data_IF_585177309900
#
_entry.id   IF_585177309900
#
_cell.length_a   1.000
_cell.length_b   1.000
_cell.length_c   1.000
_cell.angle_alpha   90.00
_cell.angle_beta   90.00
_cell.angle_gamma   90.00
#
_symmetry.space_group_name_H-M   'P 1'
#
loop_
_entity.id
_entity.type
_entity.pdbx_description
1 polymer ?
#
# COMPACT_ATOMS: atom_id res chain seq x y z
N UNK A 1 -15.16 -6.80 -4.75
CA UNK A 1 -15.28 -6.75 -2.88
C UNK A 1 -16.39 -7.68 -2.00
N UNK A 2 -17.56 -7.49 -2.83
CA UNK A 2 -18.81 -8.01 -1.51
C UNK A 2 -18.46 -9.78 -1.57
N UNK A 3 -17.91 -10.22 -2.86
CA UNK A 3 -17.63 -11.54 -2.72
C UNK A 3 -17.00 -12.59 -1.85
N UNK A 4 -15.72 -12.06 -1.78
CA UNK A 4 -14.78 -12.53 -1.07
C UNK A 4 -14.73 -11.93 0.07
N UNK A 5 -15.60 -10.97 0.87
CA UNK A 5 -15.61 -10.44 1.86
C UNK A 5 -16.51 -11.20 3.02
N UNK A 6 -16.43 -10.66 4.51
CA UNK A 6 -16.70 -11.58 5.64
C UNK A 6 -18.31 -11.16 5.40
N UNK A 7 -19.04 -10.81 4.77
CA UNK A 7 -20.44 -10.10 4.54
C UNK A 7 -21.39 -10.82 3.88
N UNK A 8 -22.28 -11.33 4.56
CA UNK A 8 -23.51 -11.60 3.76
C UNK A 8 -24.31 -10.82 3.00
N UNK A 9 -24.38 -9.31 3.58
CA UNK A 9 -25.14 -8.21 3.50
C UNK A 9 -23.94 -6.97 3.46
N UNK A 10 -23.96 -6.40 2.45
CA UNK A 10 -23.34 -4.97 2.54
C UNK A 10 -23.42 -3.81 2.06
N UNK A 11 -23.13 -2.69 1.85
CA UNK A 11 -22.72 -2.18 0.68
C UNK A 11 -21.76 -1.75 0.32
N UNK A 12 -22.08 -1.23 -1.02
CA UNK A 12 -20.82 -1.86 -2.06
C UNK A 12 -20.31 -0.28 -3.21
N UNK A 13 -19.01 -0.42 -3.01
CA UNK A 13 -18.30 1.18 -3.42
C UNK A 13 -17.27 0.65 -4.38
N UNK A 14 -17.10 0.96 -5.56
CA UNK A 14 -16.34 0.80 -6.18
C UNK A 14 -15.73 2.55 -6.90
N UNK A 15 -15.13 2.86 -7.07
CA UNK A 15 -14.46 4.36 -7.03
C UNK A 15 -12.95 3.75 -7.53
N UNK A 16 -13.36 4.39 -9.57
CA UNK A 16 -11.91 4.28 -10.15
C UNK A 16 -11.77 5.68 -10.87
N UNK A 17 -10.44 4.90 -11.88
CA UNK A 17 -10.29 6.10 -12.98
C UNK A 17 -11.26 5.65 -14.11
N UNK A 18 -11.80 4.61 -14.76
CA UNK A 18 -12.60 4.26 -15.60
C UNK A 18 -13.32 3.40 -15.70
N UNK A 19 -14.06 2.26 -15.83
CA UNK A 19 -14.75 1.06 -16.15
C UNK A 19 -14.62 1.66 -18.00
N UNK A 20 -15.96 0.95 -18.29
CA UNK A 20 -16.59 1.04 -19.41
C UNK A 20 -17.28 2.68 -19.69
N UNK A 21 -17.40 3.00 -18.74
CA UNK A 21 -18.49 4.06 -18.57
C UNK A 21 -18.67 4.43 -17.24
N UNK A 22 -18.72 3.42 -15.99
CA UNK A 22 -18.87 4.13 -14.42
C UNK A 22 -17.41 4.65 -13.90
N UNK A 23 -17.02 5.38 -13.29
CA UNK A 23 -15.88 5.88 -12.56
C UNK A 23 -16.40 5.41 -11.39
N UNK A 24 -17.80 5.62 -10.97
CA UNK A 24 -17.90 5.37 -9.21
C UNK A 24 -19.37 4.71 -9.34
N UNK A 25 -19.97 3.22 -8.28
CA UNK A 25 -20.64 2.70 -8.46
C UNK A 25 -21.02 3.18 -7.28
N UNK A 26 -22.08 2.89 -6.86
CA UNK A 26 -22.59 2.29 -5.47
C UNK A 26 -23.69 1.34 -5.40
N UNK A 27 -23.70 0.35 -4.91
CA UNK A 27 -24.79 -0.62 -4.47
C UNK A 27 -24.94 -1.19 -3.49
N UNK A 28 -25.57 -2.32 -3.23
CA UNK A 28 -25.63 -3.48 -2.27
C UNK A 28 -25.24 -4.59 -2.63
N UNK A 29 -24.81 -5.53 -2.07
CA UNK A 29 -24.81 -7.13 -1.86
C UNK A 29 -25.65 -7.65 -0.83
N UNK A 30 -26.45 -8.70 -1.56
CA UNK A 30 -27.07 -9.46 -0.11
C UNK A 30 -26.85 -11.00 -0.74
N UNK A 31 -26.32 -11.97 -0.11
CA UNK A 31 -25.86 -13.31 -0.29
C UNK A 31 -25.01 -13.20 -1.32
N UNK A 32 -26.00 -14.01 -2.47
CA UNK A 32 -24.96 -13.98 -3.62
C UNK A 32 -25.68 -13.01 -4.80
N UNK A 33 -25.87 -12.17 -4.47
CA UNK A 33 -26.35 -10.95 -5.48
C UNK A 33 -25.86 -9.85 -5.20
N UNK A 34 -25.98 -8.89 -6.34
CA UNK A 34 -25.32 -7.91 -6.36
C UNK A 34 -26.17 -6.44 -7.19
N UNK A 35 -26.63 -5.54 -6.56
CA UNK A 35 -27.63 -4.08 -7.43
C UNK A 35 -26.85 -3.19 -7.37
N UNK A 36 -26.82 -2.47 -8.24
CA UNK A 36 -26.12 -0.99 -8.31
C UNK A 36 -27.36 -0.08 -8.39
N UNK A 37 -27.02 1.00 -7.17
CA UNK A 37 -28.37 1.62 -7.63
C UNK A 37 -27.81 3.09 -8.12
N UNK A 38 -26.80 3.95 -8.15
CA UNK A 38 -25.94 4.66 -8.52
C UNK A 38 -24.95 4.74 -9.42
N UNK A 39 -24.63 5.89 -10.10
CA UNK A 39 -23.33 5.79 -10.88
C UNK A 39 -22.77 7.26 -11.20
N UNK A 40 -21.23 7.60 -11.09
CA UNK A 40 -21.06 8.67 -12.08
C UNK A 40 -19.87 7.69 -13.15
N UNK A 41 -20.28 8.48 -13.87
CA UNK A 41 -19.92 8.33 -15.63
C UNK A 41 -18.63 9.95 -16.02
N UNK A 42 -18.17 8.60 -16.51
CA UNK A 42 -17.13 9.46 -17.44
C UNK A 42 -17.23 10.73 -17.89
N UNK A 43 -16.85 11.99 -18.06
CA UNK A 43 -15.30 12.10 -17.76
C UNK A 43 -15.32 12.37 -16.33
N UNK A 44 -15.94 12.02 -15.26
CA UNK A 44 -16.37 13.03 -14.09
C UNK A 44 -15.76 11.46 -13.39
N UNK A 45 -14.43 11.65 -12.67
CA UNK A 45 -14.07 10.83 -12.03
C UNK A 45 -12.96 11.02 -11.18
N UNK A 46 -13.11 10.54 -9.58
CA UNK A 46 -12.24 10.98 -8.45
C UNK A 46 -10.29 10.07 -8.79
N UNK A 47 -10.57 9.25 -9.83
CA UNK A 47 -9.09 8.57 -9.94
C UNK A 47 -8.27 9.55 -10.84
N UNK A 48 -9.30 10.20 -11.95
CA UNK A 48 -8.40 11.01 -12.85
C UNK A 48 -8.13 12.21 -12.73
N UNK A 49 -8.88 13.05 -11.16
CA UNK A 49 -8.81 14.29 -10.17
C UNK A 49 -7.03 13.70 -10.04
N UNK A 50 -7.00 12.95 -9.31
CA UNK A 50 -5.91 12.40 -8.58
C UNK A 50 -4.87 11.87 -9.48
N UNK A 51 -5.39 11.46 -10.51
CA UNK A 51 -4.03 10.95 -11.59
C UNK A 51 -3.65 12.54 -12.30
N UNK A 52 -4.44 13.33 -12.50
CA UNK A 52 -4.07 14.75 -12.84
C UNK A 52 -2.96 15.44 -11.71
N UNK A 53 -3.10 14.83 -10.53
CA UNK A 53 -2.17 15.68 -9.48
C UNK A 53 -1.09 14.75 -9.28
N UNK A 54 -1.01 13.62 -9.87
CA UNK A 54 -0.02 12.45 -9.97
C UNK A 54 0.86 13.46 -10.88
N UNK A 55 0.52 13.18 -12.03
CA UNK A 55 1.07 13.87 -13.03
C UNK A 55 1.74 15.23 -12.94
N UNK A 56 0.84 16.05 -12.51
CA UNK A 56 0.91 17.53 -12.21
C UNK A 56 2.57 17.49 -11.24
N UNK A 57 2.44 17.29 -10.14
CA UNK A 57 3.28 16.89 -9.20
C UNK A 57 4.52 16.03 -10.15
N UNK A 58 4.90 15.76 -11.16
CA UNK A 58 5.86 15.15 -12.18
C UNK A 58 5.52 13.85 -11.50
N UNK A 59 5.26 13.02 -10.89
CA UNK A 59 4.93 11.16 -10.94
C UNK A 59 4.50 11.05 -12.24
N UNK A 60 4.67 9.35 -12.17
CA UNK A 60 4.06 9.06 -13.36
C UNK A 60 2.28 8.28 -12.90
N UNK A 61 1.54 8.39 -13.66
CA UNK A 61 0.12 7.74 -14.00
C UNK A 61 -0.06 6.28 -13.86
N UNK A 62 -0.61 6.14 -13.03
CA UNK A 62 -1.29 4.46 -12.59
C UNK A 62 -0.11 3.56 -11.73
N UNK A 63 0.92 4.44 -11.54
CA UNK A 63 2.12 4.14 -10.65
C UNK A 63 2.59 5.04 -9.67
N UNK A 64 2.01 6.02 -10.18
CA UNK A 64 2.50 7.45 -8.99
C UNK A 64 1.62 7.93 -7.95
N UNK A 65 0.33 7.25 -8.10
CA UNK A 65 -0.58 7.44 -6.97
C UNK A 65 0.10 7.75 -5.80
N UNK A 66 0.28 6.43 -4.98
CA UNK A 66 1.13 6.51 -3.93
C UNK A 66 2.30 7.35 -3.23
N UNK A 67 2.50 7.92 -4.22
CA UNK A 67 4.10 8.50 -4.03
C UNK A 67 3.35 10.12 -3.66
N UNK A 68 2.05 10.48 -4.35
CA UNK A 68 1.61 12.05 -3.95
C UNK A 68 0.72 11.29 -2.00
N UNK A 69 -0.13 10.14 -2.26
CA UNK A 69 -0.24 9.73 -0.68
C UNK A 69 0.68 10.29 -0.22
N UNK A 70 2.26 9.66 -0.76
CA UNK A 70 3.22 9.81 1.23
C UNK A 70 3.68 10.94 1.03
N UNK A 71 3.55 11.94 0.00
CA UNK A 71 3.78 13.18 0.06
C UNK A 71 2.90 14.08 0.79
N UNK A 72 1.96 13.90 0.55
CA UNK A 72 0.50 14.69 1.78
C UNK A 72 0.81 15.13 2.78
N UNK A 73 1.73 14.12 3.93
CA UNK A 73 1.88 14.23 5.03
C UNK A 73 2.95 15.70 5.14
N UNK A 74 3.89 16.19 4.17
CA UNK A 74 4.84 16.86 4.24
C UNK A 74 4.04 18.49 3.75
N UNK A 75 2.75 18.40 3.47
CA UNK A 75 2.48 19.77 2.58
C UNK A 75 1.05 20.41 3.87
N UNK A 76 0.78 21.29 3.36
CA UNK A 76 -0.26 22.14 3.63
C UNK A 76 -1.90 22.05 2.90
N UNK A 77 -2.75 22.29 3.00
CA UNK A 77 -4.34 21.98 2.88
C UNK A 77 -4.22 23.35 1.61
N UNK A 78 -3.07 23.99 1.49
CA UNK A 78 -3.51 25.37 0.65
C UNK A 78 -4.58 25.40 -0.92
N UNK A 79 -4.61 24.55 -1.03
CA UNK A 79 -4.95 24.36 -2.38
C UNK A 79 -6.91 23.88 -2.87
N UNK A 80 -6.85 23.12 -0.99
CA UNK A 80 -8.21 22.70 -1.24
C UNK A 80 -9.54 23.21 -1.51
N UNK A 81 -9.92 24.55 -1.26
CA UNK A 81 -10.73 25.88 -1.81
C UNK A 81 -10.20 26.12 -2.98
N UNK A 82 -9.47 26.20 -3.34
CA UNK A 82 -9.45 26.19 -5.23
C UNK A 82 -9.28 25.09 -6.05
N UNK A 83 -9.34 23.78 -5.27
CA UNK A 83 -9.87 22.44 -6.15
C UNK A 83 -11.30 22.11 -5.77
N UNK A 84 -11.98 22.88 -5.41
CA UNK A 84 -13.34 22.80 -4.67
C UNK A 84 -14.35 24.15 -5.57
N UNK A 85 -13.48 25.33 -5.74
CA UNK A 85 -14.04 26.03 -6.37
C UNK A 85 -14.08 26.18 -8.03
N UNK A 86 -13.12 25.40 -8.57
CA UNK A 86 -12.91 25.44 -9.71
C UNK A 86 -12.60 24.38 -10.03
N UNK A 87 -12.21 22.96 -10.11
CA UNK A 87 -12.08 21.71 -10.59
C UNK A 87 -13.15 20.83 -10.43
N UNK A 88 -14.07 21.21 -9.15
CA UNK A 88 -14.92 20.29 -8.92
C UNK A 88 -16.32 20.64 -8.51
N UNK A 89 -17.25 20.36 -8.84
CA UNK A 89 -18.69 21.02 -8.58
C UNK A 89 -19.45 19.86 -7.54
N UNK A 90 -18.52 19.69 -5.89
CA UNK A 90 -18.65 18.53 -5.30
C UNK A 90 -20.43 19.07 -4.59
N UNK A 91 -20.93 18.16 -4.53
CA UNK A 91 -22.22 18.03 -3.74
C UNK A 91 -22.42 17.40 -2.52
N UNK A 92 -23.50 17.83 -1.36
CA UNK A 92 -23.66 17.30 -0.22
C UNK A 92 -23.57 15.65 -0.10
N UNK A 93 -24.39 15.16 -1.16
CA UNK A 93 -24.57 13.67 -1.13
C UNK A 93 -22.95 12.77 -2.00
N UNK A 94 -22.07 13.63 -2.32
CA UNK A 94 -20.78 13.00 -2.69
C UNK A 94 -20.55 12.72 -4.31
N UNK A 95 -21.90 12.96 -5.09
CA UNK A 95 -21.79 13.21 -6.53
C UNK A 95 -21.20 14.64 -6.76
N UNK A 96 -20.37 15.06 -7.94
CA UNK A 96 -19.70 15.58 -8.50
C UNK A 96 -19.56 15.60 -9.89
N UNK A 97 -19.15 17.06 -10.28
CA UNK A 97 -18.70 17.13 -12.06
C UNK A 97 -17.39 17.90 -12.00
N UNK A 98 -16.40 16.90 -12.60
CA UNK A 98 -15.27 17.83 -12.78
C UNK A 98 -15.40 18.85 -13.99
N UNK A 99 -14.75 20.26 -13.50
CA UNK A 99 -15.06 21.10 -14.98
C UNK A 99 -13.59 20.58 -15.82
N UNK A 100 -14.02 20.27 -16.79
CA UNK A 100 -13.36 19.81 -18.16
C UNK A 100 -12.57 20.94 -18.86
N UNK A 101 -12.52 21.95 -18.47
CA UNK A 101 -12.02 22.95 -18.94
C UNK A 101 -10.48 23.29 -18.30
N UNK A 102 -9.87 22.71 -17.35
CA UNK A 102 -8.72 22.70 -16.73
C UNK A 102 -8.08 21.17 -17.25
N UNK A 103 -8.33 20.25 -17.30
CA UNK A 103 -8.27 18.94 -18.12
C UNK A 103 -7.94 18.97 -19.46
N UNK A 104 -7.10 17.96 -19.74
CA UNK A 104 -6.90 17.25 -21.21
C UNK A 104 -6.80 16.14 -21.63
N UNK A 105 -7.26 15.14 -20.72
CA UNK A 105 -6.89 13.58 -20.89
C UNK A 105 -7.98 12.89 -21.44
N UNK A 106 -9.11 14.04 -22.11
CA UNK A 106 -10.49 13.08 -22.71
C UNK A 106 -9.81 14.01 -24.50
N UNK A 107 -8.71 14.79 -24.53
CA UNK A 107 -8.83 15.44 -26.47
C UNK A 107 -7.23 15.20 -26.61
N UNK A 108 -6.64 15.20 -25.39
CA UNK A 108 -4.97 15.22 -25.78
C UNK A 108 -4.00 14.58 -25.18
N UNK A 109 -2.50 14.56 -24.88
CA UNK A 109 -1.74 14.00 -24.51
C UNK A 109 -0.79 13.66 -23.29
N UNK A 110 -1.99 14.77 -22.61
CA UNK A 110 -1.17 15.44 -21.06
C UNK A 110 -2.94 14.94 -20.11
N UNK A 111 -2.67 15.12 -19.11
CA UNK A 111 -3.78 15.23 -17.73
C UNK A 111 -4.34 16.68 -17.66
N UNK A 112 -3.63 17.49 -17.71
CA UNK A 112 -3.58 19.08 -17.73
C UNK A 112 -3.54 19.74 -18.51
N UNK A 113 -3.72 20.97 -18.50
CA UNK A 113 -3.80 22.28 -19.84
C UNK A 113 -3.30 23.44 -19.08
N UNK A 114 -3.34 24.78 -20.01
CA UNK A 114 -2.38 26.15 -18.95
C UNK A 114 -3.34 26.17 -18.22
N UNK A 115 -4.67 26.31 -18.43
CA UNK A 115 -5.62 26.61 -17.43
C UNK A 115 -5.62 26.03 -16.07
N UNK A 116 -4.48 25.08 -15.80
CA UNK A 116 -4.37 24.47 -14.54
C UNK A 116 -3.18 25.22 -14.31
N UNK A 117 -2.32 25.27 -15.32
CA UNK A 117 -0.74 25.92 -14.92
C UNK A 117 -1.31 26.75 -14.46
N UNK A 118 -1.69 28.05 -14.92
CA UNK A 118 -2.62 29.48 -14.45
C UNK A 118 -3.11 29.13 -12.91
N UNK A 119 -3.89 28.40 -13.01
CA UNK A 119 -4.76 27.91 -11.35
C UNK A 119 -3.67 27.95 -10.33
N UNK A 120 -2.40 27.01 -10.42
CA UNK A 120 -1.77 26.41 -9.64
C UNK A 120 -0.05 27.38 -9.17
N UNK A 121 -0.17 28.12 -10.47
CA UNK A 121 1.01 29.03 -10.25
C UNK A 121 1.91 28.65 -10.99
N UNK A 122 1.99 28.10 -12.53
CA UNK A 122 3.24 27.72 -13.06
C UNK A 122 3.44 26.13 -13.64
N UNK A 123 4.08 25.69 -14.60
CA UNK A 123 3.58 24.31 -14.96
C UNK A 123 4.03 23.36 -14.02
N UNK A 124 3.67 21.69 -14.83
CA UNK A 124 3.57 20.70 -13.73
C UNK A 124 5.33 20.65 -13.56
N UNK A 125 5.57 19.66 -12.71
CA UNK A 125 6.80 19.61 -11.96
C UNK A 125 7.64 18.94 -12.64
N UNK A 126 9.01 18.59 -13.53
CA UNK A 126 9.75 17.92 -14.12
C UNK A 126 10.03 16.65 -13.42
N UNK A 127 9.61 15.22 -13.84
CA UNK A 127 10.61 14.16 -13.25
C UNK A 127 11.86 14.11 -12.80
N UNK A 128 11.69 13.42 -11.48
CA UNK A 128 12.75 13.70 -10.90
C UNK A 128 14.08 14.97 -10.52
N UNK A 129 12.80 16.18 -10.97
CA UNK A 129 13.33 16.98 -10.27
C UNK A 129 13.09 17.76 -8.83
N UNK A 130 13.90 18.31 -8.30
CA UNK A 130 13.87 18.69 -6.57
C UNK A 130 12.42 18.95 -6.19
N UNK A 131 11.77 18.31 -5.37
CA UNK A 131 10.04 18.49 -4.48
C UNK A 131 10.75 19.89 -3.98
N UNK A 132 9.29 20.74 -4.09
CA UNK A 132 9.05 22.09 -3.58
C UNK A 132 7.93 22.08 -2.37
N UNK A 133 7.76 22.79 -1.80
CA UNK A 133 6.34 23.22 -0.77
C UNK A 133 5.16 23.12 -1.74
N UNK A 134 5.53 23.56 -3.34
CA UNK A 134 4.38 23.83 -4.08
C UNK A 134 3.78 22.39 -4.11
N UNK A 135 4.75 21.32 -4.47
CA UNK A 135 4.05 19.86 -4.49
C UNK A 135 3.56 19.13 -3.57
N UNK A 136 4.42 19.49 -2.57
CA UNK A 136 3.76 19.01 -1.16
C UNK A 136 2.27 19.74 -0.75
N UNK A 137 2.18 20.62 -0.86
CA UNK A 137 0.89 21.84 -0.75
C UNK A 137 -0.36 20.91 -1.61
N UNK A 138 0.29 20.69 -2.89
CA UNK A 138 -0.59 20.06 -3.99
C UNK A 138 -1.27 18.74 -3.39
N UNK A 139 -0.52 17.68 -2.96
CA UNK A 139 -0.37 16.51 -2.78
C UNK A 139 -1.47 16.97 -1.27
N UNK A 140 -1.31 17.61 -0.36
CA UNK A 140 -1.94 17.60 0.77
C UNK A 140 -3.22 17.99 0.39
N UNK A 141 -3.51 19.30 -0.84
CA UNK A 141 -5.26 19.64 -0.85
C UNK A 141 -6.14 18.42 -1.53
N UNK A 142 -5.12 17.99 -2.87
CA UNK A 142 -5.81 16.82 -3.65
C UNK A 142 -6.03 15.56 -2.67
N UNK A 143 -5.32 15.10 -1.86
CA UNK A 143 -5.82 14.32 -0.28
C UNK A 143 -6.94 14.70 0.17
N UNK A 144 -6.73 15.78 0.93
CA UNK A 144 -8.42 16.38 1.67
C UNK A 144 -9.25 15.76 0.69
N UNK A 145 -9.48 16.44 -0.50
CA UNK A 145 -10.71 17.07 -1.30
C UNK A 145 -10.78 14.80 -1.25
N UNK A 146 -9.98 14.24 -1.75
CA UNK A 146 -10.50 12.92 -2.34
C UNK A 146 -10.93 12.20 -0.75
N UNK A 147 -10.00 12.26 0.22
CA UNK A 147 -11.40 11.72 1.28
C UNK A 147 -12.21 12.19 1.41
N UNK A 148 -12.85 13.78 1.37
CA UNK A 148 -14.29 14.10 1.82
C UNK A 148 -15.21 13.56 0.98
N UNK A 149 -14.55 13.90 -0.64
CA UNK A 149 -15.66 13.50 -1.50
C UNK A 149 -16.32 11.55 -1.06
N UNK A 150 -15.18 10.65 -0.73
CA UNK A 150 -15.01 9.49 -0.54
C UNK A 150 -15.92 8.81 0.74
N UNK A 151 -15.42 10.18 1.85
CA UNK A 151 -16.40 10.10 3.27
C UNK A 151 -17.99 10.54 2.63
N UNK A 152 -18.38 11.79 1.68
CA UNK A 152 -19.61 11.75 1.47
C UNK A 152 -20.49 10.47 0.94
N UNK A 153 -19.80 9.78 -0.38
CA UNK A 153 -20.37 8.83 -1.10
C UNK A 153 -20.70 7.80 -0.01
N UNK A 154 -19.95 7.48 0.72
CA UNK A 154 -20.15 6.47 1.74
C UNK A 154 -21.11 6.76 3.01
N UNK A 155 -21.29 7.83 3.31
CA UNK A 155 -22.25 8.52 3.99
C UNK A 155 -23.79 8.32 3.24
N UNK A 156 -23.76 8.53 2.16
CA UNK A 156 -24.37 8.65 0.95
C UNK A 156 -25.03 6.87 0.84
N UNK A 157 -24.27 6.27 0.32
CA UNK A 157 -24.69 4.79 0.22
C UNK A 157 -24.84 4.40 1.43
N UNK A 158 -24.72 4.94 2.98
CA UNK A 158 -25.18 3.96 4.04
C UNK A 158 -26.72 4.42 4.26
N UNK A 159 -26.92 5.59 3.48
CA UNK A 159 -28.30 5.80 3.72
C UNK A 159 -29.57 5.89 2.53
N UNK A 160 -28.59 5.28 1.37
CA UNK A 160 -29.38 4.28 0.58
C UNK A 160 -29.57 3.43 0.59
N UNK A 161 -28.61 2.61 1.58
CA UNK A 161 -28.65 0.92 1.59
C UNK A 161 -29.01 0.43 2.76
N UNK A 162 -29.13 1.23 3.70
CA UNK A 162 -29.44 0.57 5.20
C UNK A 162 -28.08 -0.15 5.68
N UNK A 163 -27.14 -1.06 5.83
CA UNK A 163 -26.31 -1.13 5.33
C UNK A 163 -25.65 -1.30 6.71
N UNK A 164 -24.87 -2.27 7.51
CA UNK A 164 -23.74 -1.77 8.29
C UNK A 164 -22.65 -2.28 8.02
N UNK A 165 -22.32 -3.03 7.02
CA UNK A 165 -20.67 -3.11 6.68
C UNK A 165 -20.71 -2.72 4.70
N UNK A 166 -19.84 -2.24 5.31
CA UNK A 166 -19.31 -1.35 3.90
C UNK A 166 -17.98 -2.43 3.05
N UNK A 167 -18.29 -2.46 1.55
CA UNK A 167 -17.53 -3.31 0.94
C UNK A 167 -16.50 -2.32 -0.39
N UNK A 168 -15.79 -2.06 -0.42
CA UNK A 168 -14.63 -1.25 -1.84
C UNK A 168 -13.66 -1.93 -2.57
N UNK A 169 -13.59 -1.58 -3.26
CA UNK A 169 -12.86 -1.67 -5.01
C UNK A 169 -12.37 -0.43 -5.55
N UNK A 170 -11.87 -0.53 -7.01
CA UNK A 170 -11.40 0.35 -7.49
C UNK A 170 -10.59 1.03 -7.19
N UNK A 171 -9.20 1.42 -8.31
CA UNK A 171 -8.07 1.97 -7.88
C UNK A 171 -7.59 3.05 -6.74
N UNK A 172 -9.16 3.74 -6.98
CA UNK A 172 -9.12 4.75 -5.75
C UNK A 172 -9.33 4.33 -4.28
N UNK A 173 -9.88 3.24 -4.23
CA UNK A 173 -9.58 2.05 -2.95
C UNK A 173 -8.41 1.77 -2.46
N UNK A 174 -7.63 2.04 -3.25
CA UNK A 174 -5.99 1.81 -2.42
C UNK A 174 -5.66 2.98 -1.75
N UNK A 175 -6.34 3.96 -1.84
CA UNK A 175 -6.19 5.04 -0.90
C UNK A 175 -6.22 4.64 0.71
N UNK A 176 -5.28 4.15 1.33
CA UNK A 176 -5.41 3.79 2.85
C UNK A 176 -5.65 5.10 3.59
N UNK A 177 -5.27 6.00 3.24
CA UNK A 177 -5.31 7.11 4.04
C UNK A 177 -6.81 7.63 4.40
N UNK A 178 -7.78 7.33 3.34
CA UNK A 178 -8.94 7.77 2.88
C UNK A 178 -9.41 6.74 3.51
N UNK A 179 -9.34 5.40 3.34
CA UNK A 179 -9.78 4.05 4.10
C UNK A 179 -9.95 4.31 5.55
N UNK A 180 -8.69 4.70 6.08
CA UNK A 180 -8.75 5.12 7.32
C UNK A 180 -9.33 6.08 7.86
N UNK A 181 -9.59 7.20 7.37
CA UNK A 181 -10.67 7.93 7.52
C UNK A 181 -12.35 7.64 7.23
N UNK A 182 -12.74 6.52 6.49
CA UNK A 182 -13.60 6.01 6.31
C UNK A 182 -14.59 5.10 7.75
N UNK A 183 -13.11 4.61 8.58
CA UNK A 183 -12.75 3.62 9.33
C UNK A 183 -13.62 4.40 10.33
N UNK A 184 -12.59 5.90 10.80
CA UNK A 184 -12.96 6.28 11.79
C UNK A 184 -14.25 7.35 11.95
N UNK A 185 -14.44 7.92 10.90
CA UNK A 185 -15.50 8.88 10.88
C UNK A 185 -16.62 8.48 9.65
N UNK A 186 -17.51 7.55 9.31
CA UNK A 186 -18.14 6.62 8.46
C UNK A 186 -19.22 6.10 8.99
N UNK A 187 -20.07 6.06 8.82
CA UNK A 187 -21.18 5.47 9.02
C UNK A 187 -21.36 3.47 9.79
N UNK A 188 -20.42 3.31 8.89
CA UNK A 188 -20.18 1.82 8.81
C UNK A 188 -19.52 1.14 9.91
N UNK A 189 -19.69 0.75 10.60
CA UNK A 189 -19.50 -1.06 11.52
C UNK A 189 -18.31 -1.45 11.23
N UNK A 190 -18.43 -2.00 10.05
CA UNK A 190 -17.11 -3.14 9.89
C UNK A 190 -16.98 -2.61 7.90
N UNK A 191 -15.48 -2.29 7.35
CA UNK A 191 -14.92 -1.94 6.44
C UNK A 191 -14.46 -2.96 5.54
N UNK A 192 -14.52 -3.49 4.94
CA UNK A 192 -13.69 -4.87 3.67
C UNK A 192 -13.37 -4.18 2.67
N UNK A 193 -11.69 -3.95 2.61
CA UNK A 193 -11.17 -3.25 1.21
C UNK A 193 -10.50 -4.66 0.12
N UNK A 194 -10.86 -4.83 -0.70
CA UNK A 194 -10.33 -5.95 -2.02
C UNK A 194 -8.56 -5.48 -1.83
N UNK A 195 -7.57 -6.49 -1.63
CA UNK A 195 -6.52 -6.35 -1.84
C UNK A 195 -5.78 -5.82 -2.76
N UNK A 196 -6.05 -6.28 -3.72
CA UNK A 196 -5.52 -6.44 -5.49
C UNK A 196 -6.98 -4.98 -6.23
N UNK A 197 -7.94 -4.04 -5.41
CA UNK A 197 -8.97 -3.52 -5.94
C UNK A 197 -8.68 -2.54 -6.90
N UNK A 198 -7.69 -2.35 -7.40
CA UNK A 198 -7.58 -1.61 -9.24
C UNK A 198 -8.17 -2.60 -9.84
N UNK A 199 -7.56 -2.57 -11.25
CA UNK A 199 -8.14 -3.49 -12.46
C UNK A 199 -7.34 -4.73 -12.42
N UNK A 200 -6.63 -5.02 -11.30
CA UNK A 200 -5.72 -6.53 -11.59
C UNK A 200 -6.94 -7.35 -10.53
N UNK A 201 -7.77 -6.43 -9.84
CA UNK A 201 -8.75 -7.70 -8.83
C UNK A 201 -9.92 -7.84 -9.63
N UNK A 202 -10.31 -6.98 -11.23
CA UNK A 202 -11.35 -7.70 -11.97
C UNK A 202 -11.04 -9.23 -12.34
N UNK A 203 -10.05 -9.99 -12.33
CA UNK A 203 -10.14 -10.99 -12.90
C UNK A 203 -10.84 -12.08 -11.97
N UNK A 204 -10.60 -11.39 -10.66
CA UNK A 204 -11.43 -12.20 -9.29
C UNK A 204 -12.60 -11.65 -9.73
N UNK A 205 -12.49 -10.95 -9.61
CA UNK A 205 -14.34 -10.60 -9.60
C UNK A 205 -15.46 -11.43 -10.79
N UNK A 206 -14.99 -11.08 -12.29
CA UNK A 206 -15.03 -12.11 -13.10
C UNK A 206 -15.55 -13.11 -12.77
N UNK A 207 -14.63 -13.49 -12.58
CA UNK A 207 -14.74 -15.38 -11.89
C UNK A 207 -16.02 -15.50 -11.16
N UNK A 208 -16.15 -14.53 -9.70
CA UNK A 208 -16.64 -14.98 -8.93
C UNK A 208 -18.45 -14.38 -9.44
N UNK A 209 -18.35 -13.35 -10.13
CA UNK A 209 -19.70 -12.55 -10.95
C UNK A 209 -20.26 -14.26 -11.60
N UNK A 210 -20.00 -14.68 -12.56
CA UNK A 210 -19.75 -15.80 -13.77
C UNK A 210 -20.52 -16.95 -12.16
N UNK A 211 -19.88 -17.57 -11.02
CA UNK A 211 -20.13 -18.16 -10.58
C UNK A 211 -21.43 -18.16 -9.79
N UNK A 212 -21.47 -17.25 -8.82
CA UNK A 212 -22.71 -16.43 -8.29
C UNK A 212 -23.91 -15.91 -8.67
N UNK A 213 -23.50 -15.13 -9.59
CA UNK A 213 -24.75 -14.35 -10.69
C UNK A 213 -25.66 -15.49 -11.89
N UNK A 214 -24.28 -15.66 -12.63
CA UNK A 214 -24.79 -16.48 -13.73
C UNK A 214 -25.46 -17.76 -13.89
N UNK A 215 -23.90 -18.56 -12.81
CA UNK A 215 -24.54 -20.05 -12.92
C UNK A 215 -25.54 -20.10 -11.31
N UNK A 216 -25.74 -19.48 -10.76
CA UNK A 216 -26.67 -19.35 -10.10
C UNK A 216 -26.54 -20.63 -8.32
N UNK A 217 -24.77 -19.90 -8.08
CA UNK A 217 -24.37 -20.91 -7.17
C UNK A 217 -24.47 -20.37 -5.75
N UNK A 218 -24.71 -20.89 -4.93
CA UNK A 218 -24.74 -20.99 -3.32
C UNK A 218 -23.34 -19.90 -2.85
N UNK A 219 -23.60 -18.94 -2.34
CA UNK A 219 -22.31 -18.12 -1.77
C UNK A 219 -22.85 -18.81 -0.21
N UNK A 220 -21.41 -19.16 0.45
CA UNK A 220 -21.07 -19.35 1.80
C UNK A 220 -19.75 -18.44 2.00
N UNK A 221 -20.41 -17.36 3.08
CA UNK A 221 -20.24 -16.47 3.74
C UNK A 221 -18.45 -17.05 4.59
N UNK A 222 -17.85 -16.67 4.46
CA UNK A 222 -16.23 -17.35 5.50
C UNK A 222 -16.23 -15.97 5.91
N UNK A 223 -16.05 -15.88 7.40
CA UNK A 223 -16.13 -14.67 8.59
C UNK A 223 -14.58 -14.68 9.02
N UNK A 224 -13.54 -15.31 8.41
CA UNK A 224 -12.35 -15.06 8.68
C UNK A 224 -12.26 -14.34 7.34
N UNK A 225 -11.14 -15.28 6.49
CA UNK A 225 -10.98 -14.12 5.31
C UNK A 225 -10.77 -15.18 3.76
N UNK A 226 -11.44 -15.17 3.12
CA UNK A 226 -12.00 -15.89 1.47
C UNK A 226 -10.57 -15.47 0.48
N UNK A 227 -10.07 -14.68 0.88
CA UNK A 227 -8.82 -14.38 0.54
C UNK A 227 -7.14 -14.76 0.92
N UNK A 228 -7.13 -15.97 1.53
CA UNK A 228 -6.00 -16.30 2.73
C UNK A 228 -5.07 -15.50 1.92
N UNK A 229 -5.06 -13.82 3.35
CA UNK A 229 -3.94 -13.69 3.41
C UNK A 229 -3.71 -12.68 1.82
N UNK A 230 -4.83 -13.12 0.84
CA UNK A 230 -4.38 -12.79 -0.74
C UNK A 230 -2.84 -13.26 -1.02
N UNK A 231 -2.55 -14.80 -0.61
CA UNK A 231 -1.38 -15.73 -0.69
C UNK A 231 -1.64 -16.79 -2.25
N UNK A 232 -2.38 -15.88 -3.41
CA UNK A 232 -3.20 -16.54 -4.22
C UNK A 232 -1.90 -16.72 -5.43
N UNK A 233 -0.75 -16.44 -5.57
CA UNK A 233 0.21 -16.43 -6.33
C UNK A 233 0.95 -17.86 -6.28
N UNK A 234 2.16 -17.79 -6.98
CA UNK A 234 2.97 -19.41 -7.21
C UNK A 234 3.77 -19.53 -5.94
N UNK A 235 4.23 -20.94 -5.49
CA UNK A 235 4.71 -21.15 -3.95
C UNK A 235 5.65 -22.22 -5.15
N UNK A 236 7.16 -21.54 -4.78
CA UNK A 236 8.21 -22.89 -5.05
C UNK A 236 8.57 -23.55 -3.72
N UNK A 237 8.78 -24.80 -4.40
CA UNK A 237 9.00 -26.19 -3.13
C UNK A 237 11.26 -26.05 -2.47
N UNK A 238 11.00 -26.66 -1.72
CA UNK A 238 12.78 -26.66 -1.38
C UNK A 238 13.81 -26.78 -2.92
N UNK A 239 13.16 -28.28 -3.10
CA UNK A 239 13.36 -29.06 -4.08
C UNK A 239 13.85 -27.84 -5.47
N UNK A 240 13.17 -27.07 -5.77
CA UNK A 240 12.52 -25.93 -7.22
C UNK A 240 14.10 -25.15 -6.56
N UNK A 241 14.04 -24.72 -5.33
CA UNK A 241 14.75 -23.58 -4.73
C UNK A 241 16.37 -24.25 -4.74
N UNK A 242 16.43 -25.14 -4.52
CA UNK A 242 17.83 -25.97 -4.44
C UNK A 242 18.38 -26.01 -5.40
N UNK A 243 17.54 -26.75 -6.56
CA UNK A 243 18.23 -26.41 -8.00
C UNK A 243 19.09 -25.84 -8.15
N UNK A 244 17.87 -24.35 -8.20
CA UNK A 244 17.96 -23.07 -8.97
C UNK A 244 19.49 -22.88 -8.63
N UNK A 245 19.68 -22.89 -6.60
CA UNK A 245 21.24 -22.61 -6.17
C UNK A 245 22.06 -23.45 -6.59
N UNK A 246 21.81 -24.91 -6.43
CA UNK A 246 23.08 -26.05 -7.03
C UNK A 246 23.58 -25.26 -8.97
N UNK A 247 22.94 -25.46 -9.17
CA UNK A 247 23.03 -25.14 -11.02
C UNK A 247 23.37 -23.88 -10.95
N UNK A 248 23.37 -22.94 -10.30
CA UNK A 248 24.84 -21.66 -10.68
C UNK A 248 25.32 -21.56 -9.48
N UNK A 249 25.56 -22.26 -8.92
CA UNK A 249 26.78 -22.70 -8.08
C UNK A 249 26.46 -21.33 -6.65
N UNK A 250 25.08 -20.92 -6.23
CA UNK A 250 25.21 -19.82 -5.40
C UNK A 250 25.47 -20.42 -4.28
N UNK A 251 26.55 -19.39 -3.41
CA UNK A 251 26.65 -20.07 -1.78
C UNK A 251 25.52 -19.80 -1.11
N UNK A 252 25.00 -20.60 0.35
CA UNK A 252 23.69 -21.05 0.79
C UNK A 252 23.84 -21.68 2.04
N UNK A 253 23.32 -21.41 3.10
CA UNK A 253 22.97 -22.21 4.56
C UNK A 253 21.93 -22.52 4.51
N UNK A 254 21.54 -24.22 4.50
CA UNK A 254 20.37 -24.87 4.71
C UNK A 254 19.82 -24.95 6.00
N UNK A 255 18.51 -24.71 6.50
CA UNK A 255 18.29 -24.54 8.11
C UNK A 255 16.84 -25.28 7.71
N UNK A 256 17.39 -26.75 8.47
CA UNK A 256 16.11 -27.60 8.45
C UNK A 256 14.99 -27.16 9.47
N UNK A 257 15.36 -26.94 10.48
CA UNK A 257 14.13 -25.94 11.66
C UNK A 257 13.84 -25.34 11.47
N UNK A 258 12.75 -25.19 11.69
CA UNK A 258 12.17 -23.42 11.51
C UNK A 258 12.64 -22.73 12.62
N UNK A 259 12.62 -23.17 13.81
CA UNK A 259 12.71 -22.19 15.23
C UNK A 259 14.29 -21.66 14.94
N UNK A 260 15.46 -22.27 14.38
CA UNK A 260 16.79 -22.34 14.03
C UNK A 260 16.65 -20.99 13.13
N UNK A 261 16.15 -21.48 11.63
CA UNK A 261 16.08 -20.30 11.01
C UNK A 261 15.49 -18.80 11.65
N UNK A 262 13.67 -18.96 12.31
CA UNK A 262 13.49 -17.76 12.52
C UNK A 262 14.37 -16.83 13.57
N UNK A 263 14.90 -17.57 14.47
CA UNK A 263 16.03 -17.24 15.72
C UNK A 263 17.44 -16.58 14.90
N UNK A 264 17.75 -17.03 13.62
CA UNK A 264 18.92 -16.44 12.72
C UNK A 264 18.19 -15.23 12.29
N UNK A 265 16.68 -15.17 11.71
CA UNK A 265 16.34 -13.72 11.08
C UNK A 265 16.52 -12.71 12.19
N UNK A 266 15.49 -13.25 13.17
CA UNK A 266 15.39 -12.50 14.27
C UNK A 266 16.84 -11.87 14.98
N UNK A 267 17.46 -12.82 14.73
CA UNK A 267 19.14 -11.92 15.26
C UNK A 267 19.41 -10.99 14.50
N UNK A 268 19.26 -11.18 12.62
CA UNK A 268 19.53 -10.17 11.51
C UNK A 268 19.37 -9.10 11.77
N UNK A 269 17.45 -9.20 12.27
CA UNK A 269 16.68 -7.94 12.74
C UNK A 269 17.18 -6.94 13.52
N UNK A 270 17.67 -7.69 14.39
CA UNK A 270 18.44 -7.11 15.84
C UNK A 270 19.18 -6.44 15.70
N UNK A 271 20.10 -6.57 14.50
CA UNK A 271 21.12 -6.02 14.46
C UNK A 271 21.22 -4.64 13.39
N UNK A 272 20.17 -4.55 12.73
CA UNK A 272 19.90 -4.02 11.96
C UNK A 272 19.78 -3.99 10.13
N UNK A 273 19.60 -5.39 10.48
CA UNK A 273 20.31 -5.98 9.49
C UNK A 273 18.89 -5.88 8.04
N UNK A 274 19.09 -6.07 6.77
CA UNK A 274 17.74 -5.64 5.68
C UNK A 274 17.74 -7.03 5.52
N UNK A 275 16.68 -7.85 5.31
CA UNK A 275 16.23 -9.04 4.99
C UNK A 275 15.12 -9.82 4.19
N UNK A 276 15.74 -9.42 2.91
CA UNK A 276 15.22 -9.99 2.06
C UNK A 276 14.52 -11.20 2.59
N UNK A 277 12.86 -11.55 2.44
CA UNK A 277 11.92 -13.08 2.90
C UNK A 277 10.93 -13.32 1.59
N UNK A 278 11.35 -14.18 0.98
CA UNK A 278 11.07 -14.95 0.55
C UNK A 278 10.61 -16.60 1.16
N UNK A 279 8.71 -16.41 1.01
CA UNK A 279 8.08 -17.96 1.67
C UNK A 279 6.97 -18.20 0.54
N UNK A 280 6.70 -19.42 1.19
CA UNK A 280 5.44 -19.70 0.58
C UNK A 280 4.81 -18.78 -0.69
N UNK A 281 3.42 -19.20 -0.77
CA UNK A 281 2.16 -18.41 -2.11
C UNK A 281 2.80 -17.08 -2.14
N UNK A 282 2.83 -16.23 -3.46
CA UNK A 282 3.28 -15.37 -3.30
C UNK A 282 1.49 -14.23 -2.87
N UNK A 283 1.59 -13.13 -2.60
CA UNK A 283 0.58 -12.15 -2.52
C UNK A 283 -0.03 -11.62 -3.40
N UNK A 284 -1.27 -11.79 -4.01
CA UNK A 284 -1.70 -10.58 -5.04
C UNK A 284 -2.15 -9.69 -4.42
N UNK A 285 -2.18 -8.79 -5.19
CA UNK A 285 -1.90 -7.26 -5.60
C UNK A 285 -0.67 -6.38 -5.14
N UNK A 286 -1.42 -5.35 -5.06
CA UNK A 286 0.14 -4.41 -5.14
C UNK A 286 1.72 -4.33 -4.08
N UNK A 287 1.28 -5.05 -2.65
CA UNK A 287 1.35 -4.94 -1.28
C UNK A 287 2.05 -6.20 -1.11
N UNK A 288 3.35 -6.52 -0.63
CA UNK A 288 4.31 -7.16 0.09
C UNK A 288 3.45 -7.34 1.87
N UNK A 289 3.17 -9.20 1.65
CA UNK A 289 2.42 -8.99 3.60
C UNK A 289 2.97 -9.97 3.70
N UNK A 290 4.85 -10.22 3.67
CA UNK A 290 5.31 -11.11 4.17
C UNK A 290 5.56 -12.54 3.82
N UNK A 291 5.12 -12.44 2.27
CA UNK A 291 5.91 -13.55 1.66
C UNK A 291 7.01 -13.24 0.67
N UNK A 292 6.94 -12.31 0.00
CA UNK A 292 7.95 -11.46 -0.71
C UNK A 292 7.93 -10.19 -0.30
N UNK A 293 8.46 -9.98 1.10
CA UNK A 293 8.92 -8.91 1.38
C UNK A 293 10.17 -8.90 1.74
N UNK A 294 10.75 -7.49 2.38
CA UNK A 294 11.79 -7.24 2.69
C UNK A 294 12.02 -6.74 4.09
N UNK A 295 12.42 -7.01 4.75
CA UNK A 295 12.19 -7.19 6.41
C UNK A 295 13.52 -5.58 6.98
N UNK A 296 12.65 -5.11 8.39
CA UNK A 296 14.28 -4.57 8.78
C UNK A 296 13.28 -4.20 10.54
N UNK A 297 14.41 -3.85 10.97
CA UNK A 297 13.92 -3.09 12.77
C UNK A 297 13.29 -2.25 12.86
N UNK A 298 11.79 -2.42 13.14
CA UNK A 298 10.93 -1.33 13.38
C UNK A 298 11.90 -0.13 14.41
N UNK A 299 12.32 -0.73 15.37
CA UNK A 299 12.89 0.23 16.87
C UNK A 299 13.97 1.44 16.27
N UNK A 300 14.44 0.38 15.20
CA UNK A 300 15.95 1.18 14.64
C UNK A 300 15.17 2.80 13.79
N UNK A 301 15.79 3.77 14.79
CA UNK A 301 15.98 5.36 13.69
C UNK A 301 16.40 5.42 12.86
N UNK A 302 17.51 4.42 12.24
CA UNK A 302 18.37 4.78 10.89
C UNK A 302 17.76 3.58 9.67
N UNK A 303 16.70 2.90 10.23
CA UNK A 303 16.43 1.76 9.31
C UNK A 303 15.94 2.39 8.25
N UNK A 304 14.71 3.36 8.26
CA UNK A 304 13.81 4.09 7.08
C UNK A 304 15.11 4.34 6.32
N UNK A 305 15.92 5.07 6.49
CA UNK A 305 17.43 5.44 6.02
C UNK A 305 18.17 4.50 5.05
N UNK A 306 18.56 3.40 5.95
CA UNK A 306 19.38 2.34 5.30
C UNK A 306 18.32 1.92 3.99
N UNK A 307 17.54 1.37 4.63
CA UNK A 307 16.48 0.57 3.24
C UNK A 307 16.29 1.61 1.83
N UNK A 308 16.38 2.73 2.18
CA UNK A 308 16.11 4.07 0.97
C UNK A 308 17.28 3.50 0.18
N UNK A 309 18.52 4.41 0.93
CA UNK A 309 19.78 4.26 0.27
C UNK A 309 20.37 2.69 -0.18
N UNK A 310 20.22 1.82 0.61
CA UNK A 310 20.45 -0.06 0.62
C UNK A 310 19.86 -0.42 -0.72
N UNK A 311 18.20 -0.12 -0.86
CA UNK A 311 17.30 -1.35 -0.92
C UNK A 311 16.76 -0.54 -2.32
N UNK A 312 16.17 0.14 -2.04
CA UNK A 312 15.05 0.87 -3.09
C UNK A 312 15.73 2.21 -3.87
N UNK A 313 16.74 2.69 -3.66
CA UNK A 313 17.10 3.47 -4.60
C UNK A 313 15.69 4.74 -5.18
N UNK A 314 15.25 5.14 -3.73
CA UNK A 314 13.57 5.74 -4.22
C UNK A 314 14.01 7.31 -3.61
N UNK A 315 12.81 8.18 -3.22
CA UNK A 315 12.63 9.53 -2.57
C UNK A 315 12.60 9.25 -1.38
N UNK A 316 13.14 9.42 -0.71
CA UNK A 316 13.10 9.48 1.12
C UNK A 316 12.57 9.82 1.93
N UNK A 317 11.53 10.41 1.71
CA UNK A 317 10.41 10.70 1.84
C UNK A 317 8.85 9.67 1.74
N UNK A 318 9.30 8.59 1.36
CA UNK A 318 8.26 7.35 1.00
C UNK A 318 8.32 6.32 2.50
N UNK A 319 7.29 6.33 3.24
CA UNK A 319 7.24 5.66 4.68
C UNK A 319 7.20 4.32 4.72
N UNK A 320 7.83 3.49 4.65
CA UNK A 320 7.80 2.03 5.30
C UNK A 320 6.30 1.75 6.00
N UNK A 321 6.13 0.79 5.96
CA UNK A 321 4.27 -0.18 6.56
C UNK A 321 5.01 -1.07 7.64
N UNK A 322 4.39 -1.06 8.75
CA UNK A 322 4.45 -2.03 9.80
C UNK A 322 3.76 -3.10 9.62
N UNK A 323 4.45 -4.46 9.75
CA UNK A 323 3.71 -5.66 10.16
C UNK A 323 3.78 -6.26 11.97
N UNK A 324 3.05 -6.17 12.00
CA UNK A 324 2.32 -6.29 13.46
C UNK A 324 1.39 -7.79 13.72
N UNK A 325 1.92 -8.05 14.86
CA UNK A 325 0.95 -8.89 15.32
C UNK A 325 -0.27 -8.80 15.61
N UNK A 326 -1.16 -9.70 15.13
CA UNK A 326 -2.32 -9.15 15.27
C UNK A 326 -3.72 -9.13 16.35
N UNK A 327 -2.76 -10.06 17.59
CA UNK A 327 -3.47 -9.34 19.00
C UNK A 327 -2.68 -8.48 20.03
N UNK A 328 -1.53 -7.58 18.98
CA UNK A 328 -0.98 -6.85 19.33
C UNK A 328 -1.01 -5.16 18.87
N UNK A 329 -2.30 -5.57 17.97
CA UNK A 329 -2.06 -4.35 17.18
C UNK A 329 -2.58 -3.19 17.77
N UNK A 330 -3.31 -3.34 18.63
CA UNK A 330 -3.85 -2.07 19.63
C UNK A 330 -2.96 -1.50 20.50
N UNK A 331 -2.18 -2.43 20.81
CA UNK A 331 -1.14 -1.56 21.41
C UNK A 331 0.20 -0.77 20.99
N UNK A 332 0.01 -0.75 19.74
CA UNK A 332 0.85 -0.45 18.79
C UNK A 332 0.06 1.03 17.83
N UNK A 333 -0.91 0.45 17.80
CA UNK A 333 -1.54 1.71 16.82
C UNK A 333 -3.15 1.89 16.96
N UNK A 334 -4.24 3.04 17.50
CA UNK A 334 -5.09 3.46 17.14
C UNK A 334 -6.09 2.58 16.38
N UNK A 335 -5.88 1.51 16.41
CA UNK A 335 -6.84 0.43 15.65
C UNK A 335 -7.19 -0.82 16.17
N UNK A 336 -8.84 -0.59 16.47
CA UNK A 336 -9.35 -1.60 17.13
C UNK A 336 -10.34 -3.00 15.80
N UNK A 337 -9.44 -3.00 14.56
CA UNK A 337 -10.18 -4.43 13.84
C UNK A 337 -8.80 -4.76 13.11
N UNK A 338 -9.07 -5.52 12.23
CA UNK A 338 -8.11 -6.12 11.65
C UNK A 338 -7.79 -5.17 10.39
N UNK A 339 -6.69 -5.58 9.87
CA UNK A 339 -5.69 -4.69 8.86
C UNK A 339 -4.37 -5.56 8.35
N UNK A 340 -5.36 -6.68 7.25
CA UNK A 340 -4.69 -8.04 6.86
C UNK A 340 -3.81 -7.30 5.56
N UNK A 341 -3.93 -6.43 4.80
CA UNK A 341 -3.56 -6.09 3.78
C UNK A 341 -2.86 -5.23 3.19
N UNK A 342 -2.49 -3.77 4.27
CA UNK A 342 -1.63 -2.66 4.35
C UNK A 342 -2.61 -1.93 3.90
N UNK A 343 -4.36 -1.79 3.89
CA UNK A 343 -5.52 -0.99 3.23
C UNK A 343 -5.77 0.29 4.15
N UNK A 344 -5.16 0.13 5.64
CA UNK A 344 -5.82 1.01 6.52
C UNK A 344 -4.45 1.93 7.15
N UNK A 345 -5.18 2.92 7.13
CA UNK A 345 -3.83 3.75 8.13
C UNK A 345 -4.46 4.37 9.23
N UNK A 346 -3.94 4.21 10.43
CA UNK A 346 -4.43 4.79 12.09
C UNK A 346 -2.93 5.30 12.11
N UNK A 347 -3.32 6.49 13.64
CA UNK A 347 -2.09 6.77 14.38
C UNK A 347 -1.53 5.69 15.36
N UNK A 348 -0.07 5.57 15.24
CA UNK A 348 0.81 5.49 16.07
C UNK A 348 0.20 5.71 17.60
N UNK A 349 0.23 4.32 18.77
CA UNK A 349 -0.52 4.78 20.15
C UNK A 349 0.13 5.41 21.24
N UNK A 350 -0.83 6.68 21.38
CA UNK A 350 -0.20 7.73 21.97
C UNK A 350 0.85 7.18 22.79
N UNK A 351 0.65 6.35 24.06
CA UNK A 351 1.79 6.11 25.03
C UNK A 351 3.10 5.77 24.32
N UNK A 352 3.40 5.26 22.53
CA UNK A 352 4.14 4.84 22.29
C UNK A 352 5.06 6.33 21.04
N UNK A 353 4.28 7.15 21.37
CA UNK A 353 4.98 8.22 20.48
C UNK A 353 5.60 9.38 21.60
N UNK A 354 6.66 10.04 20.67
CA UNK A 354 7.12 10.82 20.83
C UNK A 354 7.16 12.29 20.56
N UNK A 355 6.77 13.19 21.47
CA UNK A 355 6.86 14.76 20.93
C UNK A 355 7.90 15.50 20.30
N UNK A 356 7.97 16.23 19.33
CA UNK A 356 8.76 16.37 18.63
C UNK A 356 9.05 18.07 19.53
N UNK A 357 10.61 18.34 19.52
CA UNK A 357 11.00 20.23 19.84
C UNK A 357 10.20 20.74 19.37
N UNK A 358 10.16 22.44 19.43
CA UNK A 358 10.43 23.35 18.88
C UNK A 358 11.07 23.21 17.45
N UNK A 359 12.27 23.01 17.91
CA UNK A 359 13.59 23.22 16.55
C UNK A 359 13.52 21.97 15.33
N UNK A 360 12.64 20.96 16.28
CA UNK A 360 12.47 19.70 15.20
C UNK A 360 11.26 19.77 13.91
N UNK A 361 10.06 20.15 14.68
CA UNK A 361 8.76 21.06 14.06
C UNK A 361 9.04 22.28 13.25
N UNK A 362 10.35 22.96 13.19
CA UNK A 362 10.90 23.88 12.14
C UNK A 362 11.62 23.09 11.31
N UNK A 363 12.21 21.78 11.08
CA UNK A 363 12.51 21.21 9.95
C UNK A 363 12.09 20.96 8.90
N UNK A 364 12.91 21.28 8.11
CA UNK A 364 11.90 21.15 6.58
C UNK A 364 12.27 19.93 5.62
N UNK A 365 11.55 19.51 4.92
CA UNK A 365 12.07 18.07 3.83
C UNK A 365 12.81 17.15 4.41
N UNK A 366 13.80 16.37 4.11
CA UNK A 366 14.63 15.32 4.65
C UNK A 366 15.15 15.17 6.19
N UNK A 367 15.63 16.42 6.35
CA UNK A 367 15.68 17.02 8.26
C UNK A 367 14.25 16.80 9.40
N UNK A 368 12.89 17.06 8.71
CA UNK A 368 12.03 16.34 9.27
C UNK A 368 11.87 14.75 9.01
N UNK A 369 12.26 14.18 8.18
CA UNK A 369 12.29 12.82 8.03
C UNK A 369 12.94 12.17 9.35
N UNK A 370 14.21 12.17 9.60
CA UNK A 370 15.21 11.98 10.35
C UNK A 370 14.93 12.11 11.83
N UNK A 371 13.67 13.05 11.94
CA UNK A 371 13.16 12.92 13.62
C UNK A 371 12.57 12.05 14.02
N UNK A 372 13.02 11.19 14.92
CA UNK A 372 11.89 10.10 15.66
C UNK A 372 10.75 10.13 16.30
N UNK A 373 9.87 9.66 15.81
CA UNK A 373 8.66 10.47 16.52
C UNK A 373 7.77 9.05 17.41
N UNK A 374 8.28 8.07 17.42
CA UNK A 374 8.08 6.71 18.55
C UNK A 374 9.18 6.34 18.81
N UNK A 375 8.61 5.09 20.23
CA UNK A 375 9.51 3.86 20.08
C UNK A 375 9.74 2.65 18.71
N UNK A 376 8.94 3.16 18.14
CA UNK A 376 9.08 2.27 16.30
C UNK A 376 9.39 3.28 15.38
N UNK A 377 10.40 3.98 15.46
CA UNK A 377 10.95 5.55 14.22
C UNK A 377 10.58 4.82 13.09
N UNK A 378 11.07 3.87 12.23
CA UNK A 378 10.81 3.28 11.02
C UNK A 378 9.68 3.08 10.52
N UNK A 379 8.92 3.25 10.87
CA UNK A 379 7.25 2.74 10.23
C UNK A 379 6.05 4.12 10.78
N UNK A 380 7.09 4.66 11.41
CA UNK A 380 5.98 6.11 12.25
C UNK A 380 6.74 7.50 11.16
N UNK A 381 4.80 7.69 10.13
CA UNK A 381 4.85 8.98 9.47
C UNK A 381 5.62 9.96 10.50
N UNK A 382 5.36 11.44 9.47
CA UNK A 382 5.35 12.61 9.82
C UNK A 382 4.66 12.88 10.92
N UNK A 383 3.08 12.39 10.33
CA UNK A 383 2.25 12.92 11.16
C UNK A 383 1.50 12.01 12.12
N UNK A 384 2.80 11.11 12.62
CA UNK A 384 2.86 9.96 13.68
C UNK A 384 1.59 8.79 13.27
N UNK A 385 1.35 8.55 12.24
CA UNK A 385 0.36 7.53 11.31
C UNK A 385 1.81 6.40 11.31
N UNK A 386 0.51 5.15 10.79
CA UNK A 386 0.96 4.14 9.85
C UNK A 386 0.07 3.26 9.07
N UNK A 387 0.94 2.35 8.33
CA UNK A 387 -0.48 1.60 7.22
C UNK A 387 -0.14 0.50 7.66
N UNK A 388 -0.97 -0.01 8.46
CA UNK A 388 -0.81 -1.57 8.79
C UNK A 388 -1.31 -2.37 8.46
N UNK A 389 -0.29 -3.32 8.69
CA UNK A 389 -0.26 -5.33 8.45
C UNK A 389 -0.63 -5.83 9.61
N UNK A 390 -1.66 -5.91 10.03
CA UNK A 390 -2.04 -7.28 11.15
C UNK A 390 -1.68 -8.34 10.69
N UNK A 391 -0.79 -9.64 11.09
CA UNK A 391 -0.46 -11.05 10.98
C UNK A 391 -1.42 -11.98 11.45
N UNK A 392 -2.11 -12.37 11.15
CA UNK A 392 -2.43 -13.91 12.01
C UNK A 392 -1.91 -15.11 11.59
N UNK A 393 -2.11 -15.76 12.48
CA UNK A 393 -1.37 -17.34 12.62
C UNK A 393 -2.59 -18.29 11.84
N UNK A 394 -3.40 -17.94 11.17
CA UNK A 394 -4.20 -18.66 10.96
C UNK A 394 -4.08 -18.44 9.32
N UNK A 395 -3.53 -17.13 8.59
CA UNK A 395 -3.53 -17.00 7.04
C UNK A 395 -1.34 -17.32 6.80
N UNK A 396 -0.78 -16.76 7.81
CA UNK A 396 0.61 -16.71 7.58
C UNK A 396 1.36 -17.37 9.22
N UNK A 397 1.31 -18.81 9.29
CA UNK A 397 1.88 -19.10 10.43
C UNK A 397 3.91 -18.72 10.74
N UNK A 398 4.11 -18.97 9.48
CA UNK A 398 5.75 -18.72 9.60
C UNK A 398 5.76 -17.30 9.83
N UNK A 399 5.19 -16.41 9.32
CA UNK A 399 5.26 -14.58 9.46
C UNK A 399 4.85 -14.38 10.97
N UNK A 400 4.11 -15.00 11.39
CA UNK A 400 3.37 -14.86 12.53
C UNK A 400 4.59 -15.21 13.54
N UNK A 401 5.25 -16.45 13.60
CA UNK A 401 6.09 -17.09 14.66
C UNK A 401 7.35 -16.21 14.13
N UNK A 402 7.57 -15.65 13.11
CA UNK A 402 8.85 -14.59 13.03
C UNK A 402 8.25 -13.30 13.52
N UNK A 403 7.48 -12.70 13.45
CA UNK A 403 7.57 -11.67 15.01
C UNK A 403 7.21 -11.97 16.06
N UNK A 404 6.31 -13.49 16.71
CA UNK A 404 6.80 -13.52 18.02
C UNK A 404 8.14 -13.99 18.58
N UNK A 405 8.58 -14.76 17.94
CA UNK A 405 10.13 -14.67 18.34
C UNK A 405 10.79 -13.30 18.33
N UNK A 406 10.82 -12.35 17.33
CA UNK A 406 10.74 -10.95 17.56
C UNK A 406 10.10 -10.07 18.95
N UNK A 407 9.38 -10.76 19.00
CA UNK A 407 8.95 -9.58 20.69
C UNK A 407 9.24 -10.60 21.37
N UNK A 408 9.45 -11.79 21.74
CA UNK A 408 10.00 -12.42 22.61
C UNK A 408 11.25 -11.92 23.04
N UNK A 409 11.87 -11.80 22.38
CA UNK A 409 13.47 -11.42 22.32
C UNK A 409 13.85 -9.41 22.66
N UNK A 410 12.79 -8.76 21.72
CA UNK A 410 12.87 -7.41 22.23
C UNK A 410 11.82 -6.54 23.00
N UNK A 411 10.84 -7.14 23.03
CA UNK A 411 9.63 -6.34 23.34
C UNK A 411 8.76 -6.14 22.57
N UNK A 412 9.59 -5.91 21.49
CA UNK A 412 8.68 -5.38 19.91
C UNK A 412 7.99 -6.65 18.89
N UNK A 413 6.45 -6.36 18.55
CA UNK A 413 5.51 -7.20 18.14
C UNK A 413 5.57 -6.74 16.52
N UNK A 414 6.01 -5.63 16.35
CA UNK A 414 6.50 -5.15 14.79
C UNK A 414 7.55 -5.07 14.45
N UNK A 415 7.39 -5.26 12.62
CA UNK A 415 8.73 -5.31 12.38
C UNK A 415 8.45 -4.11 11.05
N UNK A 416 9.33 -3.47 10.41
CA UNK A 416 9.12 -3.08 8.90
C UNK A 416 8.68 -4.14 8.01
N UNK A 417 7.59 -3.97 6.93
CA UNK A 417 7.93 -4.42 5.97
C UNK A 417 7.63 -3.89 4.60
N UNK A 418 8.31 -4.58 3.47
CA UNK A 418 7.95 -3.12 2.44
C UNK A 418 8.20 -4.50 0.92
N UNK A 419 7.65 -3.87 0.31
CA UNK A 419 7.93 -4.77 -0.71
C UNK A 419 9.06 -5.41 -1.26
N UNK A 420 9.61 -6.64 -1.85
CA UNK A 420 10.12 -7.14 -2.22
C UNK A 420 10.66 -6.95 -3.45
N UNK A 421 11.30 -5.42 -3.97
CA UNK A 421 11.35 -5.31 -5.41
C UNK A 421 12.66 -4.12 -4.76
N UNK A 422 13.24 -3.65 -6.69
CA UNK A 422 13.78 -2.47 -6.61
C UNK A 422 12.96 -1.39 -6.75
N UNK A 423 13.48 -0.56 -7.41
CA UNK A 423 12.35 0.85 -8.26
C UNK A 423 12.42 0.38 -9.16
N UNK A 424 11.13 0.51 -10.18
CA UNK A 424 11.05 0.28 -11.92
C UNK A 424 10.79 -1.65 -11.83
N UNK A 425 10.90 -2.50 -11.23
CA UNK A 425 10.13 -3.41 -11.06
C UNK A 425 9.07 -3.83 -9.88
N UNK A 426 8.36 -4.63 -10.52
CA UNK A 426 7.51 -5.30 -9.72
C UNK A 426 8.42 -6.30 -8.59
N UNK A 427 7.22 -7.32 -7.82
CA UNK A 427 7.37 -7.42 -6.17
C UNK A 427 8.00 -8.94 -7.15
N UNK A 428 9.24 -9.18 -6.64
CA UNK A 428 9.75 -10.52 -6.93
C UNK A 428 8.80 -11.54 -7.22
N UNK A 429 9.22 -12.67 -8.11
CA UNK A 429 7.93 -13.78 -8.11
C UNK A 429 8.60 -14.94 -7.76
N UNK A 430 9.94 -15.18 -8.56
CA UNK A 430 10.60 -16.70 -9.10
C UNK A 430 11.74 -16.42 -7.81
N UNK A 431 12.30 -17.45 -7.81
CA UNK A 431 13.86 -17.76 -6.89
C UNK A 431 14.72 -16.49 -7.62
N UNK A 432 15.16 -16.60 -8.86
CA UNK A 432 15.68 -16.04 -9.02
C UNK A 432 15.43 -14.55 -9.35
N UNK A 433 13.95 -14.16 -9.70
CA UNK A 433 13.71 -12.49 -9.35
C UNK A 433 14.37 -12.35 -8.01
N UNK A 434 14.21 -12.82 -6.88
CA UNK A 434 14.17 -12.70 -5.88
C UNK A 434 15.82 -12.41 -5.38
N UNK A 435 16.68 -13.83 -6.09
CA UNK A 435 18.57 -13.35 -6.35
C UNK A 435 19.09 -12.38 -6.79
N UNK A 436 18.35 -11.93 -7.95
CA UNK A 436 18.52 -11.12 -8.91
C UNK A 436 18.68 -9.92 -7.99
N UNK A 437 17.28 -9.35 -7.59
CA UNK A 437 16.91 -8.25 -6.85
C UNK A 437 18.05 -8.21 -5.33
N UNK A 438 18.14 -9.56 -4.93
CA UNK A 438 19.29 -9.47 -3.54
C UNK A 438 20.44 -9.05 -4.08
N UNK A 439 20.71 -9.53 -5.09
CA UNK A 439 22.50 -9.39 -5.60
C UNK A 439 22.78 -7.64 -6.45
N UNK A 440 21.22 -7.07 -7.11
CA UNK A 440 21.47 -5.70 -7.64
C UNK A 440 21.18 -4.89 -6.23
N UNK A 441 21.30 -4.80 -4.80
CA UNK A 441 20.82 -4.26 -3.81
C UNK A 441 22.02 -4.49 -2.53
N UNK A 442 22.23 -3.63 -1.58
CA UNK A 442 22.57 -3.82 -0.72
C UNK A 442 21.69 -4.31 0.60
N UNK A 443 21.47 -5.30 0.01
CA UNK A 443 20.55 -6.18 1.61
C UNK A 443 21.19 -7.16 2.10
N UNK A 444 21.35 -7.18 3.36
CA UNK A 444 22.19 -7.82 4.04
C UNK A 444 22.32 -9.47 4.02
N UNK A 445 20.96 -10.35 4.03
CA UNK A 445 20.30 -11.43 3.80
C UNK A 445 19.41 -11.82 3.36
N UNK A 446 19.51 -12.83 2.27
CA UNK A 446 18.29 -13.03 1.92
C UNK A 446 17.94 -14.83 1.85
N UNK A 447 16.90 -14.82 2.45
CA UNK A 447 16.28 -16.07 2.66
C UNK A 447 14.87 -16.79 2.13
N UNK A 448 15.42 -17.57 0.78
CA UNK A 448 14.63 -18.61 0.11
C UNK A 448 13.97 -19.87 0.65
N UNK A 449 13.03 -19.68 1.35
CA UNK A 449 12.44 -21.33 1.96
C UNK A 449 13.01 -21.29 2.86
N UNK A 450 13.99 -22.22 3.20
CA UNK A 450 14.99 -22.13 4.64
C UNK A 450 16.57 -21.96 4.00
N UNK A 451 16.86 -22.02 2.71
CA UNK A 451 18.05 -21.15 2.40
C UNK A 451 18.36 -19.70 2.63
N UNK A 452 19.23 -19.34 3.24
CA UNK A 452 20.03 -17.97 3.77
C UNK A 452 21.22 -18.10 3.20
N UNK A 453 21.24 -16.89 2.34
CA UNK A 453 22.30 -16.19 1.13
C UNK A 453 22.84 -15.44 2.20
N UNK A 454 23.93 -15.27 2.82
CA UNK A 454 24.79 -14.43 3.14
C UNK A 454 25.11 -13.01 2.24
N UNK A 455 25.20 -11.81 2.57
CA UNK A 455 25.72 -11.17 0.94
C UNK A 455 27.34 -11.13 1.28
N UNK A 456 27.49 -11.19 2.31
CA UNK A 456 29.40 -11.24 2.39
C UNK A 456 29.75 -12.55 1.44
N UNK A 457 28.93 -13.70 1.65
CA UNK A 457 29.61 -14.76 0.95
C UNK A 457 29.57 -14.83 -0.49
N UNK A 458 28.15 -14.33 -0.93
CA UNK A 458 28.03 -13.97 -2.40
C UNK A 458 29.23 -13.50 -3.34
N UNK A 459 29.51 -14.07 -4.83
CA UNK A 459 30.38 -13.55 -5.55
C UNK A 459 29.93 -12.02 -6.12
N UNK A 460 31.20 -11.62 -6.62
CA UNK A 460 31.03 -10.21 -7.15
C UNK A 460 30.11 -10.54 -8.27
N UNK A 461 28.84 -9.63 -8.05
CA UNK A 461 27.73 -9.09 -9.11
C UNK A 461 28.29 -8.09 -10.08
N UNK A 462 28.33 -8.61 -11.71
CA UNK A 462 29.00 -8.10 -12.70
C UNK A 462 27.40 -7.74 -13.50
N UNK A 463 26.63 -6.66 -13.52
CA UNK A 463 26.01 -6.59 -13.91
C UNK A 463 26.38 -6.22 -15.69
N UNK A 464 25.57 -6.85 -16.21
CA UNK A 464 25.56 -6.84 -17.68
C UNK A 464 25.27 -5.46 -18.42
N UNK A 465 24.13 -5.38 -18.47
CA UNK A 465 23.29 -3.88 -18.81
C UNK A 465 22.87 -3.00 -17.59
N UNK A 466 22.97 -1.73 -17.03
CA UNK A 466 22.23 -0.72 -16.47
C UNK A 466 20.16 -1.51 -16.15
N UNK A 467 19.94 -1.53 -15.55
CA UNK A 467 19.07 -2.27 -15.68
C UNK A 467 18.14 -1.28 -14.93
N UNK A 468 18.72 0.03 -14.94
CA UNK A 468 17.41 1.37 -14.74
C UNK A 468 17.24 1.74 -16.03
N UNK A 469 17.51 1.54 -16.95
CA UNK A 469 17.23 1.87 -18.21
C UNK A 469 16.31 0.86 -19.00
N UNK A 470 16.26 -0.11 -18.33
CA UNK A 470 14.91 -1.28 -18.82
C UNK A 470 14.01 -0.63 -18.18
N UNK A 471 13.09 -0.19 -17.41
CA UNK A 471 12.16 0.52 -17.24
C UNK A 471 12.24 1.81 -17.03
N UNK A 472 11.43 2.46 -17.57
CA UNK A 472 10.91 4.35 -17.01
C UNK A 472 11.01 4.86 -15.89
N UNK A 473 11.45 4.80 -15.02
CA UNK A 473 11.66 5.39 -13.60
C UNK A 473 10.35 6.24 -13.64
N UNK A 474 9.29 6.14 -12.53
CA UNK A 474 8.71 6.30 -12.50
C UNK A 474 8.54 7.82 -11.89
#
# INVERSE_FOLDING_TARGET
AFYPSPFDRAAVLTVDGVGEWATTSLGRGNGNEIEFLKELRFPHSLGLLYSAFTSYTGFKVNSGEYKVMGLAPYGEPRYVQTILDHLMDLKEDGSFRLNQEYFNYCTGLTMTNAKFDALFGGPPRKPESKLTQREMDLARSVQEVTEEVMLRLVRTLHRLTGEANLCMAGGVALNCVANGRILREGPFERIWVQPAAGDAGGAIGAALVCWYRHLGKPRTVDTHDAMHGAYLGPSFTHDTIRAFLDERAIPYVYIADEQELIDKVVAKLTHEEVVGWFQGRMEFGPRALGNRSILGDARSPRMQSTMNLKVKFRESFRPFAPSVLHEKAHEYFELDCESPYMLLVAGVHPSRRRAMSDDEQMRWGIEKLNVPRSDIPAVTHVDYSARIQTVHRATNERYWKLLKALEDRTGCATAVNTSFNVRGEPIVCTPEDAYRCFMRTNMDTLVLGNYVLEKAAMPAWTEQRDWREDFTLD
#
